data_IF_433346974497
#
_entry.id   IF_433346974497
#
_cell.length_a   1.000
_cell.length_b   1.000
_cell.length_c   1.000
_cell.angle_alpha   90.00
_cell.angle_beta   90.00
_cell.angle_gamma   90.00
#
_symmetry.space_group_name_H-M   'P 1'
#
loop_
_entity.id
_entity.type
_entity.pdbx_description
1 polymer ?
#
# COMPACT_ATOMS: atom_id res chain seq x y z
N UNK A 1 -24.45 11.03 -9.09
CA UNK A 1 -23.96 11.31 -9.92
C UNK A 1 -22.47 11.66 -9.25
N UNK A 2 -21.28 10.46 -8.94
CA UNK A 2 -20.10 10.95 -8.16
C UNK A 2 -19.17 11.50 -9.10
N UNK A 3 -18.77 12.61 -8.99
CA UNK A 3 -17.56 13.18 -9.81
C UNK A 3 -16.25 12.71 -9.19
N UNK A 4 -15.67 12.43 -9.77
CA UNK A 4 -14.00 11.96 -9.84
C UNK A 4 -13.34 12.60 -9.80
N UNK A 5 -13.82 14.16 -9.96
CA UNK A 5 -12.73 15.12 -9.88
C UNK A 5 -12.79 15.47 -8.50
N UNK A 6 -12.62 15.64 -7.47
CA UNK A 6 -12.89 15.89 -5.70
C UNK A 6 -11.42 14.91 -5.03
N UNK A 7 -11.39 13.77 -5.91
CA UNK A 7 -10.79 12.55 -4.88
C UNK A 7 -8.91 12.99 -5.61
N UNK A 8 -8.76 14.07 -5.81
CA UNK A 8 -7.20 14.88 -6.36
C UNK A 8 -6.63 15.61 -5.22
N UNK A 9 -7.38 15.86 -4.46
CA UNK A 9 -6.96 17.41 -3.26
C UNK A 9 -7.27 16.91 -2.14
N UNK A 10 -7.73 15.45 -1.36
CA UNK A 10 -7.35 15.21 -0.05
C UNK A 10 -6.87 13.62 0.35
N UNK A 11 -5.98 14.02 1.27
CA UNK A 11 -5.48 13.05 1.59
C UNK A 11 -4.00 12.18 1.43
N UNK A 12 -3.37 12.32 0.19
CA UNK A 12 -2.14 11.64 0.48
C UNK A 12 -0.85 12.37 1.23
N UNK A 13 -0.69 13.18 2.19
CA UNK A 13 -0.10 13.57 2.87
C UNK A 13 0.35 12.51 4.17
N UNK A 14 -0.12 11.63 4.14
CA UNK A 14 -0.24 10.35 5.33
C UNK A 14 1.16 9.55 5.50
N UNK A 15 2.28 9.95 4.89
CA UNK A 15 3.57 9.55 4.99
C UNK A 15 4.96 10.99 5.52
N UNK A 16 4.27 12.20 5.42
CA UNK A 16 5.23 13.45 5.87
C UNK A 16 4.89 13.82 7.21
N UNK A 17 3.00 14.04 7.62
CA UNK A 17 3.32 14.70 8.91
C UNK A 17 2.98 13.57 10.15
N UNK A 18 2.09 12.53 9.92
CA UNK A 18 2.13 11.36 11.03
C UNK A 18 2.94 11.45 11.89
N UNK A 19 4.64 11.26 11.08
CA UNK A 19 6.09 10.71 11.78
C UNK A 19 6.45 11.77 12.54
N UNK A 20 6.05 12.89 12.60
CA UNK A 20 6.25 14.61 13.04
C UNK A 20 5.60 14.51 14.75
N UNK A 21 4.69 13.96 15.15
CA UNK A 21 4.23 13.85 16.37
C UNK A 21 4.04 12.80 17.39
N UNK A 22 5.76 11.70 16.63
CA UNK A 22 5.58 10.64 17.90
C UNK A 22 6.66 11.60 18.35
N UNK A 23 6.88 12.43 19.02
CA UNK A 23 7.91 12.33 20.04
C UNK A 23 7.04 12.80 21.61
N UNK A 24 6.54 11.39 21.90
CA UNK A 24 6.25 11.60 23.85
C UNK A 24 6.03 10.17 23.60
N UNK A 25 7.11 9.26 24.32
CA UNK A 25 6.82 8.05 25.24
C UNK A 25 6.73 6.94 24.53
N UNK A 26 7.81 6.45 25.22
CA UNK A 26 8.18 4.79 25.33
C UNK A 26 8.15 3.53 23.77
N UNK A 27 9.31 2.64 24.14
CA UNK A 27 9.30 2.03 23.03
C UNK A 27 7.96 0.54 22.60
N UNK A 28 7.66 0.39 21.28
CA UNK A 28 6.55 -0.19 20.95
C UNK A 28 6.50 -0.69 19.48
N UNK A 29 7.45 -1.97 19.61
CA UNK A 29 7.14 -2.76 18.32
C UNK A 29 5.69 -2.51 17.38
N UNK A 30 4.30 -1.87 17.95
CA UNK A 30 3.49 -1.70 16.76
C UNK A 30 3.73 -0.97 15.94
N UNK A 31 4.88 0.26 15.96
CA UNK A 31 4.94 1.32 15.27
C UNK A 31 5.65 0.58 13.79
N UNK A 32 6.48 0.05 14.49
CA UNK A 32 8.04 -0.22 13.14
C UNK A 32 7.19 -1.59 12.22
N UNK A 33 6.21 -2.24 13.22
CA UNK A 33 5.86 -3.72 12.36
C UNK A 33 4.86 -3.09 11.00
N UNK A 34 3.86 -1.85 11.43
CA UNK A 34 2.76 -1.08 10.98
C UNK A 34 3.67 -0.57 9.52
N UNK A 35 4.78 0.07 9.66
CA UNK A 35 5.42 1.02 8.72
C UNK A 35 5.76 -0.21 7.81
N UNK A 36 6.18 -1.65 8.42
CA UNK A 36 6.95 -2.40 7.13
C UNK A 36 5.90 -3.57 6.87
N UNK A 37 4.62 -3.77 7.66
CA UNK A 37 3.29 -4.18 6.68
C UNK A 37 2.81 -3.16 5.45
N UNK A 38 3.15 -2.31 5.62
CA UNK A 38 2.41 -0.76 4.71
C UNK A 38 3.66 -1.16 3.87
N UNK A 39 4.83 -1.08 3.69
CA UNK A 39 5.95 -0.71 2.62
C UNK A 39 5.54 -2.31 1.70
N UNK A 40 5.20 -3.79 2.36
CA UNK A 40 5.74 -4.97 1.55
C UNK A 40 4.18 -4.57 0.74
N UNK A 41 3.08 -4.06 1.74
CA UNK A 41 1.95 -4.00 0.36
C UNK A 41 2.15 -2.96 -0.49
N UNK A 42 2.38 -1.81 -0.21
CA UNK A 42 3.06 -1.01 -1.15
C UNK A 42 3.60 -1.69 -2.78
N UNK A 43 4.58 -2.45 -2.22
CA UNK A 43 5.61 -3.56 -3.21
C UNK A 43 4.86 -4.12 -4.01
N UNK A 44 3.71 -4.90 -3.18
CA UNK A 44 3.30 -6.15 -4.08
C UNK A 44 2.12 -5.82 -4.36
N UNK A 45 1.86 -4.57 -4.52
CA UNK A 45 0.74 -3.96 -5.53
C UNK A 45 0.94 -3.18 -6.53
N UNK A 46 2.39 -2.51 -6.46
CA UNK A 46 3.40 -1.94 -7.78
C UNK A 46 3.77 -3.31 -8.51
N UNK A 47 4.40 -4.06 -7.77
CA UNK A 47 5.11 -4.94 -8.51
C UNK A 47 4.17 -6.20 -9.03
N UNK A 48 3.43 -6.72 -8.58
CA UNK A 48 2.67 -8.24 -8.51
C UNK A 48 1.00 -7.27 -8.86
N UNK A 49 0.13 -6.57 -8.15
CA UNK A 49 -0.87 -6.17 -8.62
C UNK A 49 -1.11 -5.94 -9.77
N UNK A 50 -0.97 -4.33 -10.11
CA UNK A 50 -1.27 -3.21 -11.10
C UNK A 50 -0.36 -3.87 -12.47
N UNK A 51 1.25 -4.45 -12.22
CA UNK A 51 1.74 -4.96 -13.26
C UNK A 51 0.94 -6.02 -14.00
N UNK A 52 -0.05 -6.97 -13.62
CA UNK A 52 -0.81 -7.89 -14.24
C UNK A 52 -1.94 -7.56 -14.16
N UNK A 53 -2.67 -6.70 -13.42
CA UNK A 53 -3.78 -6.56 -14.10
C UNK A 53 -4.42 -5.41 -15.34
N UNK A 54 -4.66 -6.38 -16.22
CA UNK A 54 -5.29 -5.39 -17.65
C UNK A 54 -6.26 -6.20 -18.16
N UNK A 55 -7.29 -4.84 -18.16
CA UNK A 55 -8.57 -5.08 -19.07
C UNK A 55 -8.55 -5.24 -20.21
N UNK A 56 -9.57 -5.28 -21.15
CA UNK A 56 -10.01 -5.37 -22.69
C UNK A 56 -9.91 -3.69 -22.73
N UNK A 57 -10.60 -2.83 -22.08
CA UNK A 57 -10.92 -1.19 -22.21
C UNK A 57 -9.71 -0.24 -21.52
N UNK A 58 -9.30 0.28 -22.64
CA UNK A 58 -8.23 1.39 -22.91
C UNK A 58 -9.02 2.39 -21.66
N UNK A 59 -9.59 2.65 -21.10
CA UNK A 59 -9.94 4.05 -20.45
C UNK A 59 -10.03 3.04 -18.81
N UNK A 60 -10.40 1.91 -18.73
CA UNK A 60 -10.42 1.46 -17.08
C UNK A 60 -8.63 1.21 -16.96
N UNK A 61 -7.90 0.56 -18.14
CA UNK A 61 -6.69 0.55 -18.35
C UNK A 61 -5.74 2.08 -17.66
N UNK A 62 -6.00 2.83 -18.55
CA UNK A 62 -5.68 4.35 -17.99
C UNK A 62 -5.90 4.65 -16.57
N UNK A 63 -6.95 4.77 -15.86
CA UNK A 63 -7.38 4.52 -14.66
C UNK A 63 -6.47 3.56 -13.62
N UNK A 64 -6.31 2.25 -13.75
CA UNK A 64 -5.77 2.15 -13.27
C UNK A 64 -3.96 2.14 -13.04
N UNK A 65 -3.50 2.45 -14.17
CA UNK A 65 -1.80 3.14 -14.49
C UNK A 65 -1.94 4.77 -13.56
N UNK A 66 -3.33 5.66 -13.24
CA UNK A 66 -3.14 6.69 -12.85
C UNK A 66 -2.91 6.22 -10.84
N UNK A 67 -3.63 5.15 -10.73
CA UNK A 67 -3.87 4.75 -9.74
C UNK A 67 -1.85 4.15 -9.28
N UNK A 68 -1.85 3.43 -9.70
CA UNK A 68 -0.49 2.42 -9.87
C UNK A 68 0.85 3.55 -9.45
N UNK A 69 0.60 4.98 -10.39
CA UNK A 69 1.62 5.76 -10.11
C UNK A 69 1.25 6.86 -9.25
N UNK A 70 0.22 6.85 -8.22
CA UNK A 70 0.15 7.21 -7.06
C UNK A 70 0.78 6.28 -5.72
N UNK A 71 0.53 4.72 -6.04
CA UNK A 71 1.16 4.08 -5.17
C UNK A 71 2.43 3.79 -5.20
N UNK A 72 3.15 4.04 -6.59
CA UNK A 72 4.27 4.07 -7.08
C UNK A 72 5.03 5.47 -5.77
N UNK A 73 4.42 6.71 -6.00
CA UNK A 73 5.10 7.61 -5.55
C UNK A 73 4.79 7.31 -3.77
N UNK A 74 3.80 6.99 -2.96
CA UNK A 74 4.42 6.34 -1.67
C UNK A 74 5.36 5.05 -1.42
N UNK A 75 5.14 4.05 -2.59
CA UNK A 75 6.67 3.29 -2.07
C UNK A 75 7.61 3.59 -2.15
N UNK A 76 8.29 4.55 -3.29
CA UNK A 76 9.26 5.53 -2.90
C UNK A 76 9.52 6.17 -1.55
N UNK A 77 8.77 6.93 -1.01
CA UNK A 77 8.41 7.12 0.37
C UNK A 77 8.74 6.33 1.46
N UNK A 78 8.75 5.58 0.83
CA UNK A 78 8.73 4.32 2.39
C UNK A 78 9.80 3.61 2.37
N UNK A 79 10.55 3.24 0.73
CA UNK A 79 11.86 2.84 0.97
C UNK A 79 12.63 3.86 1.75
N UNK A 80 12.42 4.97 1.53
CA UNK A 80 13.50 5.71 1.92
C UNK A 80 13.14 5.92 3.39
N UNK A 81 12.22 5.64 4.20
CA UNK A 81 12.20 5.15 5.21
C UNK A 81 13.02 4.32 5.98
N UNK A 82 12.83 3.08 5.09
CA UNK A 82 13.24 1.79 5.02
C UNK A 82 14.96 2.48 5.07
N UNK A 83 15.47 2.74 4.32
CA UNK A 83 16.73 3.12 4.28
C UNK A 83 17.16 4.20 4.99
N UNK A 84 16.90 5.35 5.88
CA UNK A 84 17.49 5.59 6.80
C UNK A 84 17.07 4.90 8.07
N UNK A 85 16.92 3.74 8.22
CA UNK A 85 16.78 2.95 9.37
C UNK A 85 15.36 3.57 10.60
N UNK A 86 13.98 4.18 9.90
CA UNK A 86 13.02 4.90 10.53
C UNK A 86 11.56 3.61 10.44
N UNK A 87 11.85 2.09 9.40
CA UNK A 87 11.19 1.84 9.56
C UNK A 87 11.99 0.28 9.79
N UNK A 88 11.64 -0.58 10.96
CA UNK A 88 12.56 -1.73 11.16
C UNK A 88 11.37 -2.60 11.07
N UNK A 89 11.79 -3.87 10.42
CA UNK A 89 10.93 -5.11 10.25
C UNK A 89 10.85 -6.10 10.90
N UNK A 90 9.99 -6.71 11.95
CA UNK A 90 10.26 -7.86 12.66
C UNK A 90 9.45 -9.13 12.35
N UNK A 91 9.81 -9.77 12.54
CA UNK A 91 9.44 -11.32 12.05
C UNK A 91 7.88 -11.78 11.76
N UNK A 92 6.98 -11.08 12.87
CA UNK A 92 5.55 -10.54 13.02
C UNK A 92 5.39 -10.03 11.58
N UNK A 93 5.90 -9.20 11.57
CA UNK A 93 4.97 -7.91 10.31
C UNK A 93 5.38 -8.78 9.24
N UNK A 94 6.64 -9.34 8.56
CA UNK A 94 6.85 -10.48 7.53
C UNK A 94 6.31 -11.45 7.40
N UNK A 95 5.92 -12.01 8.87
CA UNK A 95 5.26 -13.73 8.39
C UNK A 95 3.20 -13.25 8.04
N UNK A 96 3.13 -12.21 8.74
CA UNK A 96 1.75 -11.71 8.34
C UNK A 96 1.84 -11.45 6.65
N UNK A 97 2.78 -10.62 6.13
CA UNK A 97 3.04 -10.69 4.61
C UNK A 97 3.03 -11.76 4.29
N UNK A 98 3.98 -12.89 4.34
CA UNK A 98 3.97 -13.70 3.81
C UNK A 98 2.94 -14.36 3.46
N UNK A 99 2.05 -14.47 4.58
CA UNK A 99 0.61 -15.26 4.29
C UNK A 99 -0.30 -14.25 3.23
N UNK A 100 -0.38 -12.91 3.27
CA UNK A 100 -0.74 -12.76 2.01
C UNK A 100 -0.27 -12.65 0.85
N UNK A 101 0.85 -13.08 0.83
CA UNK A 101 2.05 -13.46 -0.46
C UNK A 101 1.00 -14.74 -0.85
N UNK A 102 1.60 -15.67 0.07
CA UNK A 102 0.87 -17.00 -0.20
C UNK A 102 -0.56 -17.48 -1.03
N UNK A 103 -1.41 -16.51 -0.01
CA UNK A 103 -2.52 -16.31 -0.79
C UNK A 103 -2.81 -15.81 -2.40
N UNK A 104 -1.97 -15.04 -2.41
CA UNK A 104 -1.89 -14.62 -3.78
C UNK A 104 -1.19 -15.49 -5.10
N UNK A 105 -0.65 -15.75 -4.37
CA UNK A 105 0.73 -16.90 -5.20
C UNK A 105 0.00 -18.39 -5.74
N UNK A 106 -1.57 -18.42 -4.90
CA UNK A 106 -2.23 -19.72 -4.91
C UNK A 106 -3.35 -19.72 -5.96
N UNK A 107 -3.54 -18.46 -6.89
CA UNK A 107 -4.17 -17.99 -7.82
C UNK A 107 -3.55 -17.80 -8.89
N UNK A 108 -4.72 -18.33 -10.26
CA UNK A 108 -4.18 -17.66 -11.40
C UNK A 108 -3.41 -15.89 -11.46
N UNK A 109 -2.19 -15.48 -11.75
CA UNK A 109 -1.97 -14.08 -11.27
C UNK A 109 -2.79 -13.22 -11.83
N UNK A 110 -3.47 -13.91 -13.19
CA UNK A 110 -4.70 -12.46 -13.34
C UNK A 110 -5.86 -12.75 -12.77
N UNK A 111 -6.19 -13.28 -12.55
CA UNK A 111 -7.17 -13.42 -11.55
C UNK A 111 -7.06 -12.73 -10.04
N UNK A 112 -5.92 -13.21 -9.60
CA UNK A 112 -5.33 -12.82 -8.40
C UNK A 112 -5.25 -11.24 -8.15
N UNK A 113 -4.50 -10.73 -9.49
CA UNK A 113 -4.25 -9.26 -9.55
C UNK A 113 -5.64 -8.20 -9.70
N UNK A 114 -6.95 -8.85 -10.16
CA UNK A 114 -8.23 -8.22 -10.23
C UNK A 114 -8.76 -9.05 -8.89
N UNK A 115 -8.72 -9.64 -8.06
CA UNK A 115 -8.73 -9.44 -6.93
C UNK A 115 -8.14 -8.57 -5.97
N UNK A 116 -6.99 -8.57 -5.96
CA UNK A 116 -6.61 -7.61 -5.16
C UNK A 116 -6.73 -6.12 -5.80
N UNK A 117 -7.00 -5.90 -6.48
CA UNK A 117 -7.40 -4.21 -6.97
C UNK A 117 -8.81 -4.50 -6.47
N UNK A 118 -9.76 -5.38 -6.55
CA UNK A 118 -10.81 -5.08 -6.07
C UNK A 118 -11.11 -5.19 -4.34
N UNK A 119 -9.80 -5.64 -3.65
CA UNK A 119 -9.77 -5.44 -2.04
C UNK A 119 -8.94 -3.67 -1.59
N UNK A 120 -8.49 -3.34 -2.76
CA UNK A 120 -7.68 -1.47 -2.79
C UNK A 120 -8.70 -1.05 -1.66
N UNK A 121 -10.05 -0.86 -1.66
CA UNK A 121 -10.92 -0.37 -0.55
C UNK A 121 -10.40 -0.35 1.08
N UNK A 122 -10.34 -1.87 1.47
CA UNK A 122 -10.12 -2.35 2.66
C UNK A 122 -8.29 -1.97 3.17
N UNK A 123 -7.45 -1.87 2.10
CA UNK A 123 -5.93 -1.57 2.26
C UNK A 123 -6.13 -0.25 2.90
N UNK A 124 -6.55 0.77 1.77
CA UNK A 124 -6.86 2.64 2.21
C UNK A 124 -7.32 2.52 3.16
N UNK A 125 -8.75 1.87 3.84
CA UNK A 125 -9.61 1.89 4.92
C UNK A 125 -8.21 1.54 6.08
N UNK A 126 -7.88 0.26 5.88
CA UNK A 126 -6.37 0.29 7.51
C UNK A 126 -5.73 0.95 6.93
N UNK A 127 -4.92 1.26 6.31
CA UNK A 127 -3.93 2.77 6.41
C UNK A 127 -5.00 4.60 7.22
N UNK A 128 -5.97 4.65 6.60
CA UNK A 128 -6.91 5.71 7.55
C UNK A 128 -7.52 5.54 8.68
N UNK A 129 -7.81 4.16 9.09
CA UNK A 129 -8.30 4.17 10.77
C UNK A 129 -7.19 3.39 11.36
N UNK A 130 -5.80 3.81 10.94
CA UNK A 130 -4.69 3.90 11.93
C UNK A 130 -3.88 4.94 12.57
N UNK A 131 -5.01 6.11 12.62
CA UNK A 131 -5.02 6.89 13.72
C UNK A 131 -4.80 6.40 14.83
#
# INVERSE_FOLDING_TARGET
>A
MWSWDTWATASAICCVDSMRLAEDRSPGRSSSDRCCITHHLFDFYVDKVFKHCKTEDSYVNRKISSIANSFLSVKRKLEQCHEENKCLCGEESTEKFKQILANYEGLNVTSAAIKSLGELDILLDWMEKSH
#
